data_IF_849559866544
#
_entry.id   IF_849559866544
#
_cell.length_a   1.000
_cell.length_b   1.000
_cell.length_c   1.000
_cell.angle_alpha   90.00
_cell.angle_beta   90.00
_cell.angle_gamma   90.00
#
_symmetry.space_group_name_H-M   'P 1'
#
loop_
_entity.id
_entity.type
_entity.pdbx_description
1 polymer ?
#
# COMPACT_ATOMS: atom_id res chain seq x y z
N UNK A 1 47.44 16.71 26.64
CA UNK A 1 46.82 16.74 27.70
C UNK A 1 46.39 15.03 27.80
N UNK A 2 47.08 14.61 28.94
CA UNK A 2 46.72 13.44 29.48
C UNK A 2 46.20 13.01 31.18
N UNK A 3 45.32 12.77 30.95
CA UNK A 3 44.83 12.27 32.27
C UNK A 3 43.72 11.04 32.43
N UNK A 4 44.16 9.48 32.00
CA UNK A 4 44.67 9.01 33.49
C UNK A 4 44.09 8.96 35.11
N UNK A 5 42.96 7.59 35.02
CA UNK A 5 43.13 7.29 36.41
C UNK A 5 42.30 5.68 35.71
N UNK A 6 42.35 4.73 36.11
CA UNK A 6 43.55 4.16 36.89
C UNK A 6 42.82 3.83 38.11
N UNK A 7 42.56 2.59 38.22
CA UNK A 7 41.64 1.74 39.13
C UNK A 7 41.21 0.42 39.30
N UNK A 8 42.33 -0.14 39.54
CA UNK A 8 42.42 -1.75 40.04
C UNK A 8 42.22 -1.42 41.20
N UNK A 9 41.41 -2.70 41.79
CA UNK A 9 40.57 -3.22 42.74
C UNK A 9 40.48 -4.72 42.82
N UNK A 10 41.43 -5.46 43.28
CA UNK A 10 41.50 -6.39 43.25
C UNK A 10 40.85 -7.07 44.58
N UNK A 11 39.51 -8.66 44.43
CA UNK A 11 39.18 -9.17 45.80
C UNK A 11 39.28 -10.57 45.66
N UNK A 12 39.73 -10.92 46.10
CA UNK A 12 40.13 -12.47 46.76
C UNK A 12 39.01 -13.18 46.34
N UNK A 13 39.47 -14.47 46.01
CA UNK A 13 38.82 -15.78 45.78
C UNK A 13 38.74 -16.49 47.52
N UNK A 14 37.20 -16.28 47.84
CA UNK A 14 37.08 -17.32 49.17
C UNK A 14 36.33 -18.41 48.41
N UNK A 15 36.82 -19.91 48.51
CA UNK A 15 36.39 -20.92 48.55
C UNK A 15 35.75 -21.09 50.33
N UNK A 16 34.53 -21.30 49.59
CA UNK A 16 33.76 -21.41 50.93
C UNK A 16 32.89 -22.70 50.30
N UNK A 17 32.95 -23.75 50.31
CA UNK A 17 32.44 -25.57 49.79
C UNK A 17 31.52 -25.37 51.19
N UNK A 18 30.20 -25.37 51.10
CA UNK A 18 29.13 -24.92 51.78
C UNK A 18 27.84 -25.95 51.10
N UNK A 19 28.19 -27.16 51.76
CA UNK A 19 27.05 -28.06 51.92
C UNK A 19 25.76 -27.31 52.31
N UNK A 20 24.85 -27.03 51.54
CA UNK A 20 23.45 -27.05 51.68
C UNK A 20 22.54 -27.79 51.36
N UNK A 21 22.09 -28.40 52.40
CA UNK A 21 20.72 -29.86 52.31
C UNK A 21 20.21 -29.33 51.36
N UNK A 22 19.69 -30.51 50.70
CA UNK A 22 18.39 -30.69 49.84
C UNK A 22 17.22 -30.28 50.44
N UNK A 23 16.65 -29.44 50.31
CA UNK A 23 15.07 -29.08 50.62
C UNK A 23 14.18 -29.19 49.44
N UNK A 24 13.82 -30.26 49.05
CA UNK A 24 13.34 -30.47 47.87
C UNK A 24 11.78 -30.05 48.62
N UNK A 25 11.58 -29.26 48.46
CA UNK A 25 10.42 -28.11 48.38
C UNK A 25 9.92 -27.87 47.16
N UNK A 26 9.28 -28.58 46.28
CA UNK A 26 8.79 -29.13 44.51
C UNK A 26 7.77 -28.19 45.12
N UNK A 27 7.49 -26.55 45.54
CA UNK A 27 6.72 -25.86 45.43
C UNK A 27 6.50 -25.77 43.99
N UNK A 28 5.36 -26.64 43.16
CA UNK A 28 4.87 -26.12 42.01
C UNK A 28 4.19 -24.95 42.11
N UNK A 29 5.50 -23.97 41.38
CA UNK A 29 5.14 -22.62 41.10
C UNK A 29 4.37 -23.00 39.74
N UNK A 30 2.98 -22.73 39.92
CA UNK A 30 2.08 -22.86 38.67
C UNK A 30 2.55 -21.57 37.62
N UNK A 31 3.55 -21.99 36.43
CA UNK A 31 3.88 -21.19 36.19
C UNK A 31 2.68 -20.33 34.91
N UNK A 32 2.77 -18.91 35.93
CA UNK A 32 1.34 -18.00 35.36
C UNK A 32 1.39 -18.44 33.48
N UNK A 33 -0.01 -19.05 33.17
CA UNK A 33 -0.11 -19.12 31.69
C UNK A 33 0.06 -17.42 31.50
N UNK A 34 0.29 -17.16 30.85
CA UNK A 34 0.85 -15.95 30.12
C UNK A 34 -0.13 -16.06 28.73
N UNK A 35 -0.51 -14.91 28.63
CA UNK A 35 -1.62 -14.27 27.27
C UNK A 35 -1.34 -15.19 25.82
N UNK A 36 0.71 -15.37 25.89
CA UNK A 36 0.68 -15.96 24.35
C UNK A 36 0.82 -17.74 24.65
N UNK A 37 -0.03 -17.84 25.32
CA UNK A 37 -0.06 -19.32 25.47
C UNK A 37 -1.51 -19.94 25.14
N UNK A 38 -2.34 -18.67 24.85
CA UNK A 38 -3.83 -19.02 24.66
C UNK A 38 -4.03 -19.31 23.29
N UNK A 39 -4.50 -20.11 22.92
CA UNK A 39 -5.14 -20.91 21.28
C UNK A 39 -5.51 -19.87 20.45
N UNK A 40 -4.86 -19.82 19.30
CA UNK A 40 -4.94 -18.66 18.02
C UNK A 40 -6.13 -18.12 18.11
N UNK A 41 -7.53 -18.80 18.33
CA UNK A 41 -8.38 -18.77 17.85
C UNK A 41 -9.05 -17.42 19.47
N UNK A 42 -8.64 -17.76 20.24
CA UNK A 42 -8.93 -16.71 21.32
C UNK A 42 -7.88 -15.82 20.76
N UNK A 43 -6.87 -15.57 20.57
CA UNK A 43 -5.97 -14.54 20.62
C UNK A 43 -6.79 -13.98 19.12
N UNK A 44 -7.21 -14.40 18.00
CA UNK A 44 -8.54 -13.95 17.07
C UNK A 44 -9.81 -13.02 17.62
N UNK A 45 -10.21 -13.79 18.33
CA UNK A 45 -11.23 -13.06 18.93
C UNK A 45 -10.87 -11.81 19.94
N UNK A 46 -9.68 -11.92 20.76
CA UNK A 46 -9.09 -10.66 21.61
C UNK A 46 -8.52 -9.93 20.73
N UNK A 47 -7.98 -9.76 19.34
CA UNK A 47 -8.06 -8.83 18.23
C UNK A 47 -9.00 -8.39 17.94
N UNK A 48 -10.12 -8.63 17.41
CA UNK A 48 -11.49 -8.03 17.04
C UNK A 48 -12.23 -7.28 17.64
N UNK A 49 -12.10 -7.67 19.53
CA UNK A 49 -13.14 -7.22 20.57
C UNK A 49 -11.97 -5.71 20.63
N UNK A 50 -10.80 -6.22 21.12
CA UNK A 50 -10.12 -4.95 21.24
C UNK A 50 -9.55 -3.79 20.85
N UNK A 51 -9.65 -4.29 19.17
CA UNK A 51 -9.87 -3.21 18.32
C UNK A 51 -8.45 -2.89 18.25
N UNK A 52 -7.10 -3.03 18.82
CA UNK A 52 -6.33 -2.79 19.06
C UNK A 52 -4.97 -2.63 18.23
N UNK A 53 -4.35 -1.17 17.69
CA UNK A 53 -3.20 -1.50 16.77
C UNK A 53 -1.92 -1.84 17.18
N UNK A 54 -1.75 -1.88 18.38
CA UNK A 54 -0.84 -1.77 19.51
C UNK A 54 -0.69 -3.92 19.73
N UNK A 55 -1.80 -4.13 19.71
CA UNK A 55 -1.98 -6.15 19.55
C UNK A 55 -0.98 -6.72 18.86
N UNK A 56 -0.92 -6.38 17.25
CA UNK A 56 -0.11 -7.52 16.71
C UNK A 56 1.21 -6.84 17.16
N UNK A 57 1.76 -5.29 17.60
CA UNK A 57 3.37 -4.96 18.01
C UNK A 57 3.96 -5.77 19.25
N UNK A 58 3.17 -6.15 20.14
CA UNK A 58 3.74 -6.31 21.23
C UNK A 58 4.63 -7.08 21.34
N UNK A 59 4.49 -8.68 20.40
CA UNK A 59 5.21 -9.77 20.38
C UNK A 59 4.96 -10.18 18.98
N UNK A 60 5.80 -11.07 18.34
CA UNK A 60 6.34 -11.50 17.13
C UNK A 60 5.44 -13.12 17.14
N UNK A 61 4.70 -13.22 18.16
CA UNK A 61 3.95 -14.78 18.13
C UNK A 61 2.62 -14.08 18.09
N UNK A 62 2.00 -12.85 18.55
CA UNK A 62 0.87 -11.82 18.09
C UNK A 62 0.77 -11.61 17.00
N UNK A 63 2.13 -11.08 16.35
CA UNK A 63 2.09 -10.91 14.92
C UNK A 63 1.71 -11.59 14.11
N UNK A 64 2.28 -12.70 14.38
CA UNK A 64 1.94 -14.43 13.34
C UNK A 64 0.76 -14.70 13.44
N UNK A 65 0.27 -14.86 14.71
CA UNK A 65 -1.54 -14.85 14.80
C UNK A 65 -1.99 -14.19 14.22
N UNK A 66 -1.91 -13.04 14.26
CA UNK A 66 -2.49 -11.99 13.32
C UNK A 66 -2.47 -12.00 11.67
N UNK A 67 -1.61 -12.16 11.11
CA UNK A 67 -0.97 -12.26 9.85
C UNK A 67 -1.36 -13.50 9.47
N UNK A 68 -1.66 -15.03 10.02
CA UNK A 68 -1.95 -16.26 9.87
C UNK A 68 -3.95 -15.79 9.83
N UNK A 69 -4.47 -14.60 10.47
CA UNK A 69 -5.65 -15.12 10.97
C UNK A 69 -6.50 -15.14 9.03
N UNK A 70 -7.93 -15.79 9.43
CA UNK A 70 -8.68 -15.84 8.47
C UNK A 70 -9.27 -14.43 7.78
N UNK A 71 -9.36 -14.22 6.36
CA UNK A 71 -9.75 -12.91 5.95
C UNK A 71 -11.28 -12.16 6.75
N UNK A 72 -11.78 -13.41 7.34
CA UNK A 72 -13.19 -12.87 8.33
C UNK A 72 -12.55 -12.28 9.57
N UNK A 73 -11.93 -12.65 10.07
CA UNK A 73 -11.46 -12.05 11.54
C UNK A 73 -10.39 -10.87 11.06
N UNK A 74 -9.76 -10.45 9.91
CA UNK A 74 -9.34 -9.37 9.30
C UNK A 74 -10.07 -8.33 9.01
N UNK A 75 -11.24 -8.94 8.67
CA UNK A 75 -12.24 -7.97 7.83
C UNK A 75 -13.44 -7.27 9.44
N UNK A 76 -13.40 -8.34 10.34
CA UNK A 76 -14.05 -7.69 11.51
C UNK A 76 -13.50 -6.71 11.93
N UNK A 77 -12.04 -6.98 12.24
CA UNK A 77 -11.34 -6.47 13.00
C UNK A 77 -10.82 -4.97 12.18
N UNK A 78 -10.77 -4.97 10.97
CA UNK A 78 -10.85 -4.06 9.95
C UNK A 78 -11.75 -3.17 9.82
N UNK A 79 -13.25 -3.78 10.00
CA UNK A 79 -14.26 -2.90 10.32
C UNK A 79 -14.48 -2.12 11.44
N UNK A 80 -14.36 -3.08 12.69
CA UNK A 80 -14.28 -2.42 13.79
C UNK A 80 -13.40 -0.85 14.23
N UNK A 81 -12.19 -1.31 13.63
CA UNK A 81 -11.22 -0.19 13.76
C UNK A 81 -11.25 0.85 13.21
N UNK A 82 -12.57 0.60 11.77
CA UNK A 82 -12.74 2.09 11.20
C UNK A 82 -14.40 3.13 11.91
N UNK A 83 -14.96 1.93 12.47
CA UNK A 83 -16.13 2.38 13.40
C UNK A 83 -15.38 3.09 14.61
N UNK A 84 -14.55 2.95 15.45
CA UNK A 84 -13.87 3.39 16.23
C UNK A 84 -13.46 4.73 15.67
N UNK A 85 -12.62 4.25 14.73
CA UNK A 85 -11.92 5.66 13.89
C UNK A 85 -12.99 6.79 13.55
N UNK A 86 -14.26 6.65 12.95
CA UNK A 86 -15.51 7.42 12.33
C UNK A 86 -15.50 8.15 13.90
N UNK A 87 -16.21 7.29 14.70
CA UNK A 87 -17.09 7.77 15.84
C UNK A 87 -16.27 8.61 16.81
N UNK A 88 -14.99 8.49 16.96
CA UNK A 88 -13.88 8.94 17.85
C UNK A 88 -13.56 10.62 16.70
N UNK A 89 -13.63 10.80 15.03
CA UNK A 89 -13.78 11.48 14.26
C UNK A 89 -14.87 13.00 14.75
N UNK A 90 -16.25 11.91 14.60
CA UNK A 90 -17.67 12.80 14.56
C UNK A 90 -17.47 13.63 16.10
N UNK A 91 -16.92 12.45 17.05
CA UNK A 91 -17.14 13.29 18.51
C UNK A 91 -16.02 14.59 18.65
N UNK A 92 -14.93 14.32 17.77
CA UNK A 92 -14.12 15.70 17.86
C UNK A 92 -14.43 16.85 17.05
N UNK A 93 -15.30 16.85 16.19
CA UNK A 93 -15.73 17.05 14.95
C UNK A 93 -17.32 17.52 14.76
N UNK A 94 -18.05 17.47 15.66
CA UNK A 94 -20.00 17.75 16.19
C UNK A 94 -19.98 19.16 15.14
N UNK A 95 -21.07 18.35 14.32
CA UNK A 95 -21.54 19.78 13.29
C UNK A 95 -22.23 20.75 14.31
N UNK A 96 -21.56 22.39 13.93
CA UNK A 96 -21.53 23.65 15.02
C UNK A 96 -22.89 24.07 14.58
N UNK A 97 -23.44 23.84 13.14
CA UNK A 97 -25.05 24.79 12.42
C UNK A 97 -25.93 23.99 13.41
N UNK A 98 -26.03 22.63 13.63
CA UNK A 98 -27.22 22.05 13.66
C UNK A 98 -27.20 20.96 15.06
N UNK A 99 -28.63 21.59 15.77
CA UNK A 99 -28.32 20.97 17.30
C UNK A 99 -28.60 19.35 16.83
N UNK A 100 -29.52 18.88 15.86
CA UNK A 100 -30.19 17.57 15.82
C UNK A 100 -28.40 16.64 15.46
N UNK A 101 -27.57 17.09 14.76
CA UNK A 101 -26.74 16.06 14.16
C UNK A 101 -25.81 15.93 15.92
N UNK A 102 -25.17 17.44 16.60
CA UNK A 102 -24.61 16.96 17.57
C UNK A 102 -25.78 15.99 18.73
N UNK A 103 -27.29 16.11 18.46
CA UNK A 103 -27.53 15.05 19.26
C UNK A 103 -28.07 13.53 18.73
N UNK A 104 -27.25 13.25 17.27
CA UNK A 104 -27.28 12.03 16.90
C UNK A 104 -25.63 11.74 17.13
N UNK A 105 -24.45 12.73 16.70
CA UNK A 105 -23.36 12.62 17.08
C UNK A 105 -23.41 11.67 18.39
N UNK A 106 -24.06 12.54 20.16
CA UNK A 106 -23.62 11.68 21.28
C UNK A 106 -24.84 10.74 21.61
N UNK A 107 -25.33 10.35 20.92
CA UNK A 107 -26.24 9.46 20.51
C UNK A 107 -25.30 8.14 20.09
N UNK A 108 -24.98 8.33 19.10
CA UNK A 108 -24.11 7.03 18.37
C UNK A 108 -23.33 6.92 19.16
N UNK A 109 -22.04 7.99 19.87
CA UNK A 109 -20.77 8.15 21.02
C UNK A 109 -21.50 6.89 22.40
N UNK A 110 -22.70 7.06 22.51
CA UNK A 110 -23.25 6.92 23.68
C UNK A 110 -23.45 5.23 23.44
N UNK A 111 -23.85 5.13 22.41
CA UNK A 111 -24.38 3.77 21.91
C UNK A 111 -22.99 2.78 21.81
N UNK A 112 -22.30 3.14 21.45
CA UNK A 112 -21.05 2.00 20.77
C UNK A 112 -20.08 2.16 22.48
N UNK A 113 -20.06 3.02 23.27
CA UNK A 113 -19.78 3.15 24.57
C UNK A 113 -20.75 2.20 25.92
N UNK A 114 -21.41 1.71 25.24
CA UNK A 114 -22.45 0.39 25.73
C UNK A 114 -22.25 -0.72 25.10
N UNK A 115 -21.52 -0.59 24.12
CA UNK A 115 -21.11 -2.39 23.35
C UNK A 115 -22.41 -2.62 22.63
N UNK A 116 -23.27 -1.38 22.37
CA UNK A 116 -24.65 -1.91 21.78
C UNK A 116 -24.10 -1.94 19.89
N UNK A 117 -23.99 -3.19 19.01
CA UNK A 117 -23.65 -3.25 17.70
C UNK A 117 -23.83 -1.75 16.93
N UNK A 118 -23.40 -0.88 16.16
CA UNK A 118 -23.63 -0.11 15.61
C UNK A 118 -24.21 -0.34 13.83
N UNK A 119 -24.77 -1.14 14.68
CA UNK A 119 -25.86 -1.37 13.07
C UNK A 119 -26.48 -0.82 12.43
N UNK A 120 -26.72 0.64 12.77
CA UNK A 120 -27.50 1.66 12.11
C UNK A 120 -26.70 3.09 12.37
N UNK A 121 -26.20 3.70 11.61
CA UNK A 121 -25.20 4.71 12.20
C UNK A 121 -26.35 5.84 11.23
N UNK A 122 -26.96 6.60 11.42
CA UNK A 122 -27.75 7.42 10.92
C UNK A 122 -26.21 8.47 10.33
N UNK A 123 -26.65 8.70 9.04
CA UNK A 123 -25.86 9.55 8.14
C UNK A 123 -26.52 10.79 7.82
N UNK A 124 -26.70 12.30 8.48
CA UNK A 124 -27.12 13.17 7.99
C UNK A 124 -26.34 13.89 7.11
N UNK A 125 -26.36 14.99 6.30
CA UNK A 125 -26.02 15.54 4.76
C UNK A 125 -24.56 16.31 5.57
N UNK A 126 -24.78 17.24 6.49
CA UNK A 126 -23.66 17.63 7.11
C UNK A 126 -22.33 16.42 7.89
N UNK A 127 -22.82 15.16 7.99
CA UNK A 127 -22.10 13.91 8.35
C UNK A 127 -21.03 13.21 7.32
N UNK A 128 -22.13 13.88 6.04
CA UNK A 128 -21.54 13.18 4.57
C UNK A 128 -20.87 14.27 4.24
N UNK A 129 -20.81 15.23 4.39
CA UNK A 129 -19.81 16.50 4.19
C UNK A 129 -18.31 16.26 4.54
N UNK A 130 -19.09 15.97 6.36
CA UNK A 130 -17.25 15.73 6.61
C UNK A 130 -16.60 14.46 6.51
N UNK A 131 -17.23 13.46 6.40
CA UNK A 131 -16.70 12.18 5.51
C UNK A 131 -16.15 12.62 4.06
N UNK A 132 -16.49 13.33 3.54
CA UNK A 132 -16.37 14.03 2.05
C UNK A 132 -14.93 14.81 2.15
N UNK A 133 -14.76 15.87 2.89
CA UNK A 133 -13.92 16.91 3.02
C UNK A 133 -12.96 16.39 3.66
N UNK A 134 -12.73 15.42 4.66
CA UNK A 134 -11.69 14.74 5.51
C UNK A 134 -11.56 13.64 4.85
N UNK A 135 -11.94 12.88 3.61
CA UNK A 135 -11.46 11.39 2.55
C UNK A 135 -11.57 10.17 3.97
N UNK A 136 -12.55 10.53 4.54
CA UNK A 136 -13.09 9.48 5.59
C UNK A 136 -13.29 7.99 4.80
N UNK A 137 -13.03 8.10 3.93
CA UNK A 137 -13.57 6.93 2.83
C UNK A 137 -13.32 5.79 3.70
N UNK A 138 -14.22 4.47 3.76
CA UNK A 138 -14.07 3.15 4.34
C UNK A 138 -13.35 2.65 3.29
N UNK A 139 -12.76 2.50 2.26
CA UNK A 139 -11.91 1.95 1.55
C UNK A 139 -10.89 2.43 1.15
N UNK A 140 -10.37 3.74 1.25
CA UNK A 140 -9.02 3.93 1.62
C UNK A 140 -8.76 3.83 3.22
N UNK A 141 -9.32 3.71 4.08
CA UNK A 141 -9.01 3.54 5.42
C UNK A 141 -8.64 2.06 5.80
N UNK A 142 -9.01 0.96 5.03
CA UNK A 142 -9.09 -0.68 4.74
C UNK A 142 -7.54 -0.86 4.34
N UNK A 143 -7.99 -0.16 2.75
CA UNK A 143 -6.54 -0.75 2.00
C UNK A 143 -5.11 -0.32 2.82
N UNK A 144 -5.21 0.98 3.58
CA UNK A 144 -4.43 1.60 3.97
C UNK A 144 -3.65 1.06 4.89
N UNK A 145 -4.84 -0.07 6.14
CA UNK A 145 -4.20 -1.46 6.45
C UNK A 145 -3.54 -2.14 5.97
N UNK A 146 -2.41 -2.82 6.66
CA UNK A 146 -1.33 -3.46 5.96
C UNK A 146 -1.91 -4.99 5.91
N UNK A 147 -2.77 -5.53 6.36
CA UNK A 147 -3.57 -6.35 6.44
C UNK A 147 -4.66 -6.83 5.08
N UNK A 148 -5.00 -5.65 4.44
CA UNK A 148 -5.84 -5.78 3.64
C UNK A 148 -5.60 -6.35 2.46
N UNK A 149 -6.30 -7.18 1.76
CA UNK A 149 -6.29 -7.94 0.51
C UNK A 149 -8.26 -7.84 0.18
N UNK A 150 -7.93 -8.40 -1.17
CA UNK A 150 -9.01 -8.18 -1.91
C UNK A 150 -10.72 -8.96 -1.19
N UNK A 151 -10.04 -9.83 -0.96
CA UNK A 151 -11.18 -10.38 -0.19
C UNK A 151 -11.57 -10.15 1.00
N UNK A 152 -10.41 -9.29 1.99
CA UNK A 152 -10.94 -8.15 3.31
C UNK A 152 -11.46 -7.29 2.82
N UNK A 153 -11.19 -6.86 1.75
CA UNK A 153 -12.10 -5.75 1.61
C UNK A 153 -13.16 -5.56 0.78
N UNK A 154 -13.85 -6.57 -0.03
CA UNK A 154 -14.70 -7.06 -0.54
C UNK A 154 -16.03 -7.76 0.43
N UNK A 155 -15.42 -8.08 1.94
CA UNK A 155 -16.01 -8.45 2.92
C UNK A 155 -16.11 -7.49 4.11
N UNK A 156 -15.28 -6.67 4.50
CA UNK A 156 -15.59 -4.95 4.90
C UNK A 156 -16.27 -4.43 4.10
N UNK A 157 -16.62 -4.22 2.64
CA UNK A 157 -17.79 -3.47 1.94
C UNK A 157 -18.83 -3.93 2.24
N UNK A 158 -19.12 -5.36 2.11
CA UNK A 158 -20.17 -5.84 2.49
C UNK A 158 -20.94 -5.85 3.84
N UNK A 159 -19.61 -5.87 4.53
CA UNK A 159 -20.58 -5.46 6.16
C UNK A 159 -21.01 -3.87 6.04
N UNK A 160 -20.24 -3.18 5.24
CA UNK A 160 -20.46 -1.67 5.41
C UNK A 160 -21.95 -1.13 4.66
N UNK A 161 -22.02 -2.28 3.78
CA UNK A 161 -23.41 -2.05 2.98
C UNK A 161 -24.45 -2.17 3.90
N UNK A 162 -24.34 -2.98 4.76
CA UNK A 162 -25.71 -3.62 5.78
C UNK A 162 -25.67 -2.51 6.96
N UNK A 163 -24.38 -1.81 7.21
CA UNK A 163 -24.27 -0.97 8.33
C UNK A 163 -25.03 0.50 7.88
N UNK A 164 -24.33 0.99 6.70
CA UNK A 164 -24.29 2.27 6.54
C UNK A 164 -25.15 2.52 4.99
N UNK A 165 -25.70 3.81 5.28
CA UNK A 165 -26.49 3.98 3.82
C UNK A 165 -25.47 4.41 2.42
N UNK A 166 -26.29 3.98 1.87
CA UNK A 166 -25.29 3.64 0.35
C UNK A 166 -24.37 5.10 0.14
N UNK A 167 -25.12 6.15 0.32
CA UNK A 167 -24.71 7.53 0.09
C UNK A 167 -22.82 7.78 0.66
N UNK A 168 -22.90 6.91 1.57
CA UNK A 168 -21.43 6.89 2.15
C UNK A 168 -20.54 5.73 1.41
N UNK A 169 -21.26 4.87 0.85
CA UNK A 169 -20.26 3.41 0.08
C UNK A 169 -20.01 4.35 -0.80
N UNK A 170 -18.69 4.06 -1.89
CA UNK A 170 -18.32 4.13 -3.13
C UNK A 170 -19.11 3.71 -3.57
N UNK A 171 -19.42 3.95 -4.94
CA UNK A 171 -20.11 3.67 -6.16
C UNK A 171 -19.46 2.74 -6.63
N UNK A 172 -20.17 1.22 -6.56
CA UNK A 172 -19.13 0.11 -7.63
C UNK A 172 -19.73 0.54 -8.70
N UNK A 173 -18.81 0.19 -9.67
CA UNK A 173 -18.67 -0.33 -10.88
C UNK A 173 -20.27 -0.76 -11.30
N UNK A 174 -21.00 -0.40 -11.77
CA UNK A 174 -22.45 -0.89 -12.75
C UNK A 174 -24.05 0.09 -12.14
N UNK A 175 -23.55 0.94 -10.78
CA UNK A 175 -25.00 1.31 -10.59
C UNK A 175 -25.01 2.54 -11.06
N UNK A 176 -26.20 2.74 -12.01
CA UNK A 176 -26.33 3.74 -13.04
C UNK A 176 -26.36 5.33 -12.87
N UNK A 177 -26.21 5.77 -13.83
CA UNK A 177 -26.55 7.33 -13.75
C UNK A 177 -26.94 8.62 -13.13
N UNK A 178 -26.40 8.46 -12.17
CA UNK A 178 -26.77 9.58 -11.18
C UNK A 178 -25.28 10.26 -10.88
N UNK A 179 -25.32 11.48 -12.03
CA UNK A 179 -23.89 12.06 -12.60
C UNK A 179 -23.65 13.02 -11.83
N UNK A 180 -24.32 13.95 -10.60
CA UNK A 180 -23.86 15.34 -9.92
C UNK A 180 -23.48 14.96 -8.44
N UNK A 181 -23.01 13.79 -7.75
CA UNK A 181 -22.54 13.50 -6.78
C UNK A 181 -21.19 13.65 -6.96
N UNK A 182 -20.62 14.63 -6.02
CA UNK A 182 -18.62 14.21 -5.79
C UNK A 182 -19.14 13.40 -4.93
N UNK A 183 -18.66 12.00 -5.20
CA UNK A 183 -18.44 11.27 -4.17
C UNK A 183 -16.68 10.93 -4.04
N UNK A 184 -16.49 11.24 -2.81
CA UNK A 184 -15.31 10.79 -2.26
C UNK A 184 -14.80 9.33 -3.08
N UNK A 185 -13.53 9.75 -4.50
CA UNK A 185 -12.71 9.10 -4.49
C UNK A 185 -11.90 8.64 -3.78
N UNK A 186 -11.70 6.90 -3.58
CA UNK A 186 -10.76 6.23 -2.43
C UNK A 186 -9.20 6.75 -3.07
N UNK A 187 -8.49 6.50 -2.06
CA UNK A 187 -7.06 7.10 -2.46
C UNK A 187 -6.15 5.22 -2.53
N UNK A 188 -5.23 5.45 -3.22
CA UNK A 188 -4.12 4.32 -3.35
C UNK A 188 -3.05 4.91 -1.99
N UNK A 189 -2.93 3.12 -1.19
CA UNK A 189 -2.23 3.46 -0.03
C UNK A 189 -0.79 3.37 -0.41
N UNK A 190 -0.12 4.22 0.36
CA UNK A 190 1.19 4.44 -0.04
C UNK A 190 2.13 2.77 0.27
N UNK A 191 1.65 2.06 0.85
CA UNK A 191 2.64 0.78 1.79
C UNK A 191 2.56 0.06 0.39
N UNK A 192 1.56 -0.20 -0.82
CA UNK A 192 1.31 -0.88 -1.94
C UNK A 192 2.81 -0.83 -2.93
N UNK A 193 2.77 0.88 -3.34
CA UNK A 193 4.10 1.36 -4.15
C UNK A 193 5.51 1.00 -3.00
N UNK A 194 5.64 0.96 -1.83
CA UNK A 194 6.71 0.85 -0.80
C UNK A 194 8.01 -0.68 -1.26
N UNK A 195 7.05 -1.75 -1.82
CA UNK A 195 7.33 -2.90 -1.35
C UNK A 195 7.40 -3.74 -2.71
N UNK A 196 7.43 -2.78 -3.98
CA UNK A 196 8.19 -3.40 -5.32
C UNK A 196 9.33 -4.12 -5.78
N UNK A 197 10.10 -3.71 -4.96
CA UNK A 197 11.72 -3.95 -5.35
C UNK A 197 12.23 -5.67 -3.91
N UNK A 198 11.17 -5.76 -3.53
CA UNK A 198 11.17 -6.95 -2.40
C UNK A 198 11.59 -8.37 -2.93
N UNK A 199 11.20 -8.75 -4.50
CA UNK A 199 11.22 -9.52 -4.72
C UNK A 199 12.55 -10.18 -5.26
N UNK A 200 13.01 -9.23 -5.75
CA UNK A 200 14.36 -9.92 -6.62
C UNK A 200 15.97 -10.31 -5.68
N UNK A 201 15.98 -9.55 -4.70
CA UNK A 201 17.13 -9.39 -4.05
C UNK A 201 16.99 -10.74 -2.79
N UNK A 202 16.34 -11.53 -2.76
CA UNK A 202 16.47 -12.34 -1.32
C UNK A 202 17.36 -14.06 -2.18
N UNK A 203 16.66 -14.29 -3.29
CA UNK A 203 17.91 -15.26 -4.17
C UNK A 203 19.39 -15.24 -4.33
N UNK A 204 19.64 -13.63 -4.05
CA UNK A 204 21.16 -13.33 -4.42
C UNK A 204 21.92 -13.29 -3.34
N UNK A 205 21.31 -12.43 -2.52
CA UNK A 205 22.01 -12.14 -1.37
C UNK A 205 22.76 -12.75 0.02
N UNK A 206 22.28 -13.96 0.15
CA UNK A 206 22.66 -15.19 1.05
C UNK A 206 24.17 -15.29 1.02
N UNK A 207 24.92 -14.53 0.29
CA UNK A 207 26.04 -14.89 0.27
C UNK A 207 27.02 -13.44 0.90
N UNK A 208 26.02 -12.46 1.50
CA UNK A 208 27.11 -11.37 2.29
C UNK A 208 27.47 -11.77 3.44
N UNK A 209 28.57 -11.59 3.75
CA UNK A 209 28.62 -12.33 5.26
C UNK A 209 28.42 -11.27 6.87
N UNK A 210 27.11 -11.37 7.30
CA UNK A 210 26.82 -10.51 8.53
C UNK A 210 27.75 -10.86 9.47
N UNK A 211 27.81 -9.29 9.23
CA UNK A 211 29.21 -8.76 10.78
C UNK A 211 28.10 -9.85 12.03
N UNK A 212 28.81 -10.49 12.71
CA UNK A 212 28.96 -11.53 14.02
C UNK A 212 28.65 -10.53 15.34
N UNK A 213 26.97 -10.43 15.78
CA UNK A 213 26.75 -10.12 16.72
C UNK A 213 26.64 -11.64 17.20
N UNK A 214 27.60 -11.59 18.37
CA UNK A 214 27.22 -12.59 19.06
C UNK A 214 26.02 -13.14 20.04
N UNK A 215 25.12 -14.17 19.47
CA UNK A 215 24.05 -14.75 19.91
C UNK A 215 24.49 -15.95 20.30
N UNK A 216 24.08 -16.38 21.40
CA UNK A 216 24.78 -17.79 22.49
C UNK A 216 23.71 -18.71 21.67
N UNK A 217 24.14 -20.05 21.49
CA UNK A 217 23.50 -21.29 21.02
C UNK A 217 22.26 -21.64 22.19
N UNK A 218 21.43 -21.82 21.80
CA UNK A 218 20.33 -22.24 21.74
C UNK A 218 19.97 -23.30 21.29
N UNK A 219 20.40 -24.47 21.01
CA UNK A 219 19.57 -25.74 20.12
C UNK A 219 18.00 -26.20 20.52
N UNK A 220 17.17 -25.53 19.83
CA UNK A 220 15.76 -25.92 19.83
C UNK A 220 15.14 -26.23 18.53
N UNK A 221 15.41 -27.45 17.80
CA UNK A 221 14.88 -28.24 16.70
C UNK A 221 13.48 -28.28 16.76
N UNK A 222 12.21 -27.73 16.47
CA UNK A 222 11.20 -27.64 15.95
C UNK A 222 10.93 -27.53 15.07
N UNK A 223 9.60 -28.86 14.53
CA UNK A 223 9.45 -29.21 13.19
C UNK A 223 8.29 -28.64 12.79
N UNK A 224 8.41 -28.01 11.75
CA UNK A 224 6.85 -27.23 11.25
C UNK A 224 6.36 -27.51 10.58
N UNK A 225 5.15 -28.17 10.79
CA UNK A 225 4.47 -28.87 10.38
C UNK A 225 3.02 -27.65 9.86
N UNK A 226 3.58 -28.11 8.17
CA UNK A 226 2.49 -26.44 7.32
C UNK A 226 1.38 -27.73 7.77
N UNK A 227 0.68 -26.80 8.10
CA UNK A 227 -1.44 -27.20 8.33
C UNK A 227 -1.78 -26.71 7.09
N UNK A 228 -2.44 -27.50 5.84
CA UNK A 228 -3.11 -27.11 4.73
C UNK A 228 -4.19 -26.39 5.38
N UNK A 229 -4.62 -25.34 5.65
CA UNK A 229 -6.14 -24.91 5.52
C UNK A 229 -6.94 -24.87 4.15
N UNK A 230 -7.87 -25.84 4.44
CA UNK A 230 -8.69 -26.28 3.51
C UNK A 230 -9.69 -25.12 2.80
N UNK A 231 -9.44 -24.80 1.94
CA UNK A 231 -10.05 -23.46 0.80
C UNK A 231 -11.18 -23.71 1.00
N UNK A 232 -12.27 -23.53 1.61
CA UNK A 232 -13.26 -22.78 1.41
C UNK A 232 -13.82 -22.26 0.13
N UNK A 233 -14.39 -23.14 -0.94
CA UNK A 233 -15.00 -22.82 -2.20
C UNK A 233 -16.05 -21.85 -1.95
N UNK A 234 -15.52 -20.27 -2.48
CA UNK A 234 -16.66 -19.23 -2.49
C UNK A 234 -17.34 -18.95 -3.33
N UNK A 235 -18.58 -19.53 -3.78
CA UNK A 235 -19.21 -19.07 -5.03
C UNK A 235 -19.39 -17.59 -5.61
N UNK A 236 -18.86 -17.43 -6.47
CA UNK A 236 -18.56 -15.92 -7.76
C UNK A 236 -20.55 -15.25 -7.31
N UNK A 237 -20.26 -14.71 -6.43
CA UNK A 237 -21.65 -13.74 -6.76
C UNK A 237 -22.13 -13.41 -8.02
N UNK A 238 -23.43 -12.86 -8.74
CA UNK A 238 -23.52 -12.85 -9.72
C UNK A 238 -23.79 -11.07 -10.14
N UNK A 239 -23.37 -10.86 -11.76
CA UNK A 239 -22.94 -9.14 -11.77
C UNK A 239 -21.68 -9.14 -12.32
N UNK A 240 -21.81 -8.80 -13.65
CA UNK A 240 -20.69 -8.60 -14.51
C UNK A 240 -19.61 -7.56 -13.95
N UNK A 241 -18.71 -8.52 -13.58
CA UNK A 241 -17.58 -8.04 -12.66
C UNK A 241 -16.77 -8.65 -13.55
N UNK A 242 -15.45 -7.71 -14.13
CA UNK A 242 -14.41 -7.63 -14.59
C UNK A 242 -13.66 -9.51 -13.77
N UNK A 243 -13.67 -10.53 -14.76
CA UNK A 243 -12.91 -11.65 -13.99
C UNK A 243 -11.23 -11.06 -13.66
N UNK A 244 -10.57 -11.02 -11.82
CA UNK A 244 -9.58 -10.26 -12.19
C UNK A 244 -8.56 -11.09 -12.96
N UNK A 245 -8.73 -12.00 -13.31
CA UNK A 245 -8.18 -12.86 -14.24
C UNK A 245 -8.08 -11.97 -15.86
N UNK A 246 -9.01 -11.68 -16.03
CA UNK A 246 -9.15 -10.85 -17.44
C UNK A 246 -8.04 -9.46 -16.96
N UNK A 247 -8.64 -9.13 -16.09
CA UNK A 247 -7.68 -7.45 -15.90
C UNK A 247 -5.80 -7.92 -15.35
N UNK A 248 -5.76 -9.24 -15.24
CA UNK A 248 -4.52 -9.33 -14.61
C UNK A 248 -3.96 -9.73 -16.36
N UNK A 249 -4.44 -9.99 -17.49
CA UNK A 249 -4.40 -10.66 -18.56
C UNK A 249 -4.08 -9.02 -19.58
N UNK A 250 -4.90 -7.82 -18.61
CA UNK A 250 -4.67 -6.84 -19.31
C UNK A 250 -3.49 -6.24 -18.96
N UNK A 251 -3.06 -5.84 -17.47
CA UNK A 251 -1.74 -5.98 -16.93
C UNK A 251 -0.54 -6.51 -17.80
N UNK A 252 -0.43 -7.45 -17.78
CA UNK A 252 0.16 -8.13 -18.65
C UNK A 252 0.59 -7.95 -19.86
N UNK A 253 -0.74 -7.97 -20.67
CA UNK A 253 -0.30 -7.76 -21.86
C UNK A 253 0.34 -6.10 -22.16
N UNK A 254 -0.09 -5.47 -21.32
CA UNK A 254 0.27 -3.52 -21.15
C UNK A 254 1.74 -3.99 -20.84
N UNK A 255 2.14 -4.54 -20.02
CA UNK A 255 3.31 -4.83 -19.47
C UNK A 255 4.36 -5.61 -21.36
N UNK A 256 3.63 -5.88 -21.85
CA UNK A 256 4.42 -6.56 -23.37
C UNK A 256 4.88 -5.05 -23.74
N UNK A 257 5.84 -5.00 -23.78
CA UNK A 257 6.78 -4.15 -25.00
C UNK A 257 6.13 -3.00 -25.59
N UNK A 258 6.56 -1.49 -26.13
CA UNK A 258 6.23 -0.78 -26.64
C UNK A 258 6.65 -1.07 -28.41
N UNK A 259 5.57 -1.25 -29.12
CA UNK A 259 5.56 -1.18 -30.42
C UNK A 259 6.88 -0.99 -31.84
N UNK A 260 7.34 -0.08 -31.10
CA UNK A 260 7.83 0.85 -32.28
C UNK A 260 9.37 1.19 -32.39
N UNK A 261 9.85 0.83 -31.06
CA UNK A 261 11.55 1.41 -31.10
C UNK A 261 12.37 0.02 -30.90
N UNK A 262 11.90 -0.59 -30.64
CA UNK A 262 12.66 -2.01 -30.00
C UNK A 262 12.96 -3.43 -31.10
N UNK A 263 14.27 -3.04 -32.15
CA UNK A 263 14.47 -4.37 -32.89
C UNK A 263 13.62 -5.40 -32.22
N UNK A 264 12.64 -6.18 -33.13
CA UNK A 264 12.05 -7.20 -33.55
C UNK A 264 12.91 -8.33 -33.37
N UNK A 265 13.56 -8.46 -32.88
CA UNK A 265 14.58 -9.76 -33.45
C UNK A 265 15.33 -9.93 -31.99
N UNK A 266 15.04 -9.51 -31.16
CA UNK A 266 15.17 -9.47 -29.48
C UNK A 266 14.10 -10.56 -28.69
N UNK A 267 14.40 -12.01 -28.76
CA UNK A 267 13.72 -13.21 -28.32
C UNK A 267 13.13 -13.35 -26.98
N UNK A 268 13.24 -12.39 -26.15
CA UNK A 268 12.58 -12.44 -25.05
C UNK A 268 11.60 -11.11 -24.35
N UNK A 269 10.61 -10.81 -24.55
CA UNK A 269 9.95 -9.58 -23.76
C UNK A 269 9.82 -10.12 -22.64
N UNK A 270 11.08 -9.99 -20.92
CA UNK A 270 11.00 -9.44 -20.23
C UNK A 270 10.10 -8.48 -19.57
N UNK A 271 9.36 -8.47 -18.65
CA UNK A 271 8.76 -7.58 -18.32
C UNK A 271 9.55 -6.16 -17.91
N UNK A 272 9.11 -5.07 -18.26
CA UNK A 272 9.95 -3.46 -17.90
C UNK A 272 9.76 -3.65 -16.91
N UNK A 273 10.96 -3.93 -16.00
CA UNK A 273 11.19 -3.76 -14.21
C UNK A 273 10.42 -4.29 -13.85
N UNK A 274 10.09 -4.28 -12.42
CA UNK A 274 9.72 -5.00 -11.11
C UNK A 274 8.29 -4.94 -11.20
N UNK A 275 7.66 -6.33 -11.03
CA UNK A 275 6.03 -6.35 -10.62
C UNK A 275 6.01 -6.14 -9.08
N UNK A 276 4.93 -5.49 -9.00
CA UNK A 276 4.21 -6.00 -7.05
C UNK A 276 3.62 -7.53 -6.88
N UNK A 277 4.29 -7.67 -5.89
CA UNK A 277 3.27 -9.27 -5.46
C UNK A 277 2.12 -9.18 -6.29
N UNK A 278 1.41 -10.12 -6.45
CA UNK A 278 -0.01 -10.82 -7.07
C UNK A 278 -0.68 -10.59 -5.96
N UNK A 279 -0.76 -10.91 -4.87
CA UNK A 279 -1.43 -9.81 -3.37
C UNK A 279 -2.01 -8.67 -3.78
N UNK A 280 -0.65 -7.30 -3.87
CA UNK A 280 -1.05 -6.20 -3.68
C UNK A 280 -1.37 -5.96 -5.46
N UNK A 281 -0.56 -6.48 -6.21
CA UNK A 281 -1.27 -6.10 -7.67
C UNK A 281 -2.84 -6.37 -7.30
N UNK A 282 -3.22 -7.34 -7.04
CA UNK A 282 -4.87 -7.71 -7.86
C UNK A 282 -5.51 -6.47 -6.25
N UNK A 283 -4.75 -6.18 -5.07
CA UNK A 283 -5.58 -5.05 -4.46
C UNK A 283 -5.80 -3.70 -5.08
N UNK A 284 -4.30 -3.11 -5.82
CA UNK A 284 -4.61 -2.45 -7.04
C UNK A 284 -5.22 -1.92 -7.73
N UNK A 285 -5.49 -3.47 -9.03
CA UNK A 285 -6.69 -3.28 -9.36
C UNK A 285 -7.74 -3.21 -9.20
N UNK A 286 -8.23 -4.00 -7.86
CA UNK A 286 -9.46 -3.69 -7.44
C UNK A 286 -9.73 -2.18 -6.92
N UNK A 287 -9.12 -1.80 -6.13
CA UNK A 287 -9.50 -0.35 -5.43
C UNK A 287 -9.60 0.64 -7.30
N UNK A 288 -8.40 0.50 -8.17
CA UNK A 288 -8.74 1.26 -9.38
C UNK A 288 -9.69 1.17 -10.05
N UNK A 289 -9.94 -0.53 -10.50
CA UNK A 289 -11.42 -0.84 -11.13
C UNK A 289 -12.65 -0.88 -10.41
N UNK A 290 -12.59 -1.60 -9.09
CA UNK A 290 -13.93 -1.39 -8.46
C UNK A 290 -14.37 -0.54 -8.18
N UNK A 291 -13.44 0.04 -6.98
CA UNK A 291 -13.90 1.59 -6.53
C UNK A 291 -13.64 3.00 -7.21
N UNK A 292 -12.93 2.76 -8.15
CA UNK A 292 -12.88 4.31 -8.71
C UNK A 292 -11.62 5.06 -8.03
N UNK A 293 -10.66 4.34 -7.28
CA UNK A 293 -9.91 4.89 -6.83
C UNK A 293 -8.48 5.95 -7.51
N UNK A 294 -8.10 6.86 -7.19
CA UNK A 294 -7.43 8.31 -7.96
C UNK A 294 -6.15 7.57 -7.89
N UNK A 295 -5.96 7.33 -9.15
CA UNK A 295 -4.12 6.85 -9.31
C UNK A 295 -3.23 8.42 -9.07
N UNK A 296 -3.86 9.14 -8.93
CA UNK A 296 -3.21 10.72 -8.55
C UNK A 296 -2.98 10.39 -6.75
N UNK A 297 -3.55 9.66 -6.60
CA UNK A 297 -3.57 10.08 -4.98
C UNK A 297 -2.32 10.41 -4.15
N UNK A 298 -2.56 11.24 -2.97
CA UNK A 298 -1.21 11.73 -2.53
C UNK A 298 -0.33 12.65 -3.13
N UNK A 299 -0.95 13.24 -3.94
CA UNK A 299 0.02 14.59 -4.75
C UNK A 299 1.01 13.65 -5.80
N UNK A 300 0.44 12.40 -6.88
CA UNK A 300 1.13 10.86 -7.78
C UNK A 300 2.15 10.48 -6.95
N UNK A 301 2.05 10.46 -5.88
CA UNK A 301 3.18 9.21 -5.25
C UNK A 301 3.00 8.08 -5.57
N UNK A 302 1.99 7.27 -5.77
CA UNK A 302 1.87 5.58 -6.38
C UNK A 302 2.64 5.75 -7.82
N UNK A 303 2.11 7.06 -8.82
CA UNK A 303 3.49 7.59 -9.66
C UNK A 303 4.82 7.18 -9.85
N UNK A 304 4.93 8.57 -9.09
CA UNK A 304 6.23 8.86 -8.06
C UNK A 304 7.31 7.61 -7.82
N UNK A 305 6.95 6.67 -7.03
CA UNK A 305 6.70 4.91 -6.57
C UNK A 305 7.46 4.37 -7.71
N UNK A 306 6.41 4.19 -8.59
CA UNK A 306 6.23 3.06 -10.04
C UNK A 306 7.75 3.67 -10.80
N UNK A 307 8.20 4.47 -10.96
CA UNK A 307 9.15 5.11 -11.64
C UNK A 307 10.49 5.08 -10.79
N UNK A 308 10.27 5.65 -9.45
CA UNK A 308 11.45 4.85 -8.73
C UNK A 308 11.71 3.82 -8.60
N UNK A 309 11.24 2.66 -8.96
CA UNK A 309 11.22 1.26 -8.87
C UNK A 309 11.45 1.39 -10.24
N UNK A 310 11.30 1.71 -11.68
CA UNK A 310 11.71 1.29 -12.89
C UNK A 310 10.53 0.71 -13.07
N UNK A 311 9.28 0.51 -11.98
CA UNK A 311 8.09 -0.57 -12.61
C UNK A 311 7.25 0.36 -14.04
N UNK A 312 7.98 -0.34 -15.04
CA UNK A 312 7.29 0.50 -15.93
C UNK A 312 5.20 0.14 -16.65
N UNK A 313 5.42 -1.33 -16.42
CA UNK A 313 3.69 -1.59 -16.57
C UNK A 313 3.14 -0.99 -15.47
N UNK A 314 3.55 -0.69 -14.52
CA UNK A 314 2.96 -0.24 -13.35
C UNK A 314 2.82 1.17 -13.80
N UNK A 315 3.87 1.82 -14.38
CA UNK A 315 3.58 3.85 -14.73
C UNK A 315 2.43 3.40 -15.97
N UNK A 316 2.64 2.83 -16.85
CA UNK A 316 1.72 2.42 -17.57
C UNK A 316 0.30 2.33 -16.99
N UNK A 317 0.31 0.91 -16.40
CA UNK A 317 -1.43 1.33 -15.43
C UNK A 317 -1.76 2.25 -15.03
N UNK A 318 -1.29 3.19 -14.19
CA UNK A 318 -1.52 4.31 -13.27
C UNK A 318 -1.27 5.71 -14.26
N UNK A 319 -1.19 5.48 -15.61
CA UNK A 319 -1.42 6.85 -16.73
C UNK A 319 -2.35 6.25 -17.37
N UNK A 320 -3.20 4.78 -17.74
CA UNK A 320 -4.01 4.71 -18.65
C UNK A 320 -5.75 4.56 -17.32
N UNK A 321 -5.04 5.00 -15.40
CA UNK A 321 -6.34 5.31 -14.79
C UNK A 321 -6.38 6.61 -14.39
N UNK A 322 -5.02 7.46 -15.48
CA UNK A 322 -5.93 8.94 -15.38
C UNK A 322 -4.60 9.32 -14.44
N UNK A 323 -3.39 9.31 -14.04
CA UNK A 323 -2.81 9.60 -13.14
C UNK A 323 -2.12 10.49 -14.11
N UNK A 324 -2.08 11.80 -13.14
CA UNK A 324 -1.50 13.05 -13.35
C UNK A 324 0.17 13.19 -13.40
N UNK A 325 1.04 13.01 -14.29
CA UNK A 325 2.26 13.62 -14.19
C UNK A 325 2.47 14.49 -13.78
N UNK A 326 2.09 15.58 -13.99
CA UNK A 326 2.63 17.04 -13.36
C UNK A 326 2.39 16.96 -11.67
N UNK A 327 1.92 16.13 -11.30
CA UNK A 327 2.14 16.76 -9.47
C UNK A 327 3.50 16.64 -9.16
N UNK A 328 3.66 17.50 -8.02
CA UNK A 328 4.85 18.46 -7.60
C UNK A 328 5.42 18.70 -8.18
N UNK A 329 5.06 19.44 -9.25
CA UNK A 329 6.08 19.72 -10.37
C UNK A 329 7.00 18.61 -11.05
N UNK A 330 5.86 17.96 -11.79
CA UNK A 330 6.69 17.14 -12.50
C UNK A 330 7.64 15.99 -11.95
N UNK A 331 7.65 15.86 -10.57
CA UNK A 331 8.49 15.18 -9.63
C UNK A 331 8.75 13.45 -10.28
N UNK A 332 7.60 12.97 -10.93
CA UNK A 332 7.43 11.63 -11.86
C UNK A 332 8.79 11.69 -12.92
N UNK A 333 8.89 12.79 -13.25
CA UNK A 333 9.68 12.79 -14.70
C UNK A 333 10.49 13.14 -14.12
N UNK A 334 11.11 13.83 -13.11
CA UNK A 334 12.58 14.44 -12.47
C UNK A 334 13.19 13.16 -11.84
N UNK A 335 12.36 12.01 -11.76
CA UNK A 335 13.00 10.32 -10.89
C UNK A 335 13.15 9.87 -12.10
N UNK A 336 12.27 10.10 -13.00
CA UNK A 336 13.03 9.20 -14.25
C UNK A 336 14.26 9.41 -15.30
N UNK A 337 14.05 10.79 -15.00
CA UNK A 337 15.58 11.49 -15.18
C UNK A 337 16.35 11.33 -14.33
N UNK A 338 16.66 11.16 -13.11
CA UNK A 338 17.84 10.96 -12.60
C UNK A 338 18.25 9.35 -12.38
N UNK A 339 16.97 8.26 -12.56
CA UNK A 339 17.28 7.07 -12.70
C UNK A 339 17.74 6.48 -13.95
N UNK A 340 17.48 7.55 -15.22
CA UNK A 340 18.28 6.95 -16.54
C UNK A 340 16.96 6.21 -17.41
N UNK A 341 15.97 6.37 -16.71
CA UNK A 341 14.99 5.79 -17.32
C UNK A 341 13.64 6.32 -18.76
N UNK A 342 14.34 6.13 -19.84
CA UNK A 342 14.28 6.57 -21.02
C UNK A 342 13.14 6.03 -21.22
N UNK A 343 12.73 4.55 -21.58
CA UNK A 343 11.30 4.21 -21.82
C UNK A 343 10.02 5.18 -20.65
N UNK A 344 10.23 4.95 -19.60
CA UNK A 344 9.57 5.74 -18.76
C UNK A 344 8.89 7.09 -19.10
N UNK A 345 9.88 7.89 -19.21
CA UNK A 345 10.17 9.13 -19.42
C UNK A 345 9.49 9.40 -20.76
N UNK A 346 9.71 8.49 -22.15
CA UNK A 346 9.38 8.53 -23.66
C UNK A 346 7.86 8.51 -23.43
N UNK A 347 7.27 7.31 -22.67
CA UNK A 347 5.64 6.82 -22.16
C UNK A 347 5.27 7.65 -21.42
N UNK A 348 5.85 8.93 -20.63
CA UNK A 348 4.68 10.31 -20.40
C UNK A 348 4.99 11.28 -21.28
N UNK A 349 5.74 11.61 -22.29
CA UNK A 349 5.58 12.53 -23.14
C UNK A 349 4.75 12.08 -24.37
N UNK A 350 4.61 10.84 -24.96
CA UNK A 350 3.81 10.12 -25.97
C UNK A 350 2.62 9.82 -25.48
N UNK A 351 2.50 9.32 -23.92
CA UNK A 351 1.27 9.12 -23.73
C UNK A 351 1.06 7.59 -23.50
N UNK A 352 0.60 6.91 -22.84
CA UNK A 352 0.30 5.19 -22.64
C UNK A 352 -0.64 5.22 -24.00
N UNK A 353 0.09 3.81 -24.75
CA UNK A 353 -0.66 3.56 -25.97
C UNK A 353 -1.66 2.57 -25.29
N UNK A 354 -2.66 3.20 -26.43
CA UNK A 354 -4.26 2.19 -25.98
C UNK A 354 -4.48 1.35 -26.95
N UNK A 355 -3.96 0.05 -26.92
CA UNK A 355 -4.52 -0.96 -28.07
C UNK A 355 -5.82 -1.10 -27.93
N UNK A 356 -6.26 -1.43 -29.29
CA UNK A 356 -8.21 -1.51 -29.63
C UNK A 356 -8.20 -2.37 -28.35
N UNK A 357 -7.35 -3.77 -27.80
CA UNK A 357 -8.05 -4.38 -26.99
C UNK A 357 -8.08 -3.98 -25.87
N UNK A 358 -7.11 -3.10 -25.50
CA UNK A 358 -7.35 -2.15 -24.26
C UNK A 358 -8.01 -1.20 -23.87
N UNK A 359 -8.47 -0.58 -25.02
CA UNK A 359 -9.68 0.73 -25.38
C UNK A 359 -11.14 -0.70 -25.21
N UNK A 360 -11.31 -1.95 -25.79
CA UNK A 360 -12.20 -2.41 -25.47
C UNK A 360 -12.50 -2.89 -24.11
N UNK A 361 -11.41 -3.37 -23.24
CA UNK A 361 -11.07 -3.47 -21.65
C UNK A 361 -11.90 -2.69 -21.01
N UNK A 362 -11.06 -1.40 -21.26
CA UNK A 362 -11.59 -0.05 -20.19
C UNK A 362 -12.90 0.78 -20.71
N UNK A 363 -13.29 0.22 -22.15
CA UNK A 363 -14.79 0.73 -22.01
C UNK A 363 -15.91 0.33 -20.99
N UNK A 364 -15.62 -1.00 -20.48
CA UNK A 364 -16.56 -1.68 -20.20
C UNK A 364 -16.49 -1.19 -18.32
N UNK A 365 -15.01 -0.31 -18.42
CA UNK A 365 -15.46 0.09 -16.99
C UNK A 365 -15.87 1.38 -16.81
N UNK A 366 -16.87 1.63 -15.74
CA UNK A 366 -17.84 2.33 -15.88
C UNK A 366 -16.64 3.77 -15.71
N UNK A 367 -17.75 5.05 -16.15
CA UNK A 367 -17.48 6.01 -16.78
C UNK A 367 -16.45 7.63 -16.04
N UNK A 368 -15.90 7.19 -14.73
CA UNK A 368 -15.31 8.06 -14.09
C UNK A 368 -14.00 7.89 -13.73
N UNK A 369 -13.37 6.53 -14.52
CA UNK A 369 -11.64 6.48 -15.39
C UNK A 369 -11.61 7.64 -15.87
N UNK A 370 -11.22 8.78 -15.60
CA UNK A 370 -10.68 10.32 -16.37
C UNK A 370 -10.42 9.98 -17.70
N UNK A 371 -11.16 10.34 -18.76
CA UNK A 371 -11.03 10.56 -20.20
C UNK A 371 -9.81 10.60 -20.37
N UNK A 372 -9.27 9.84 -20.66
CA UNK A 372 -7.53 9.54 -20.96
C UNK A 372 -7.30 11.57 -21.17
N UNK A 373 -6.39 12.14 -20.50
CA UNK A 373 -6.79 13.83 -20.39
C UNK A 373 -5.85 13.36 -22.30
N UNK A 374 -5.57 13.10 -22.47
CA UNK A 374 -4.63 13.16 -23.94
C UNK A 374 -3.41 14.17 -23.60
N UNK A 375 -3.41 14.49 -22.09
CA UNK A 375 -2.31 15.50 -21.74
C UNK A 375 -1.09 14.63 -21.91
N UNK A 376 0.06 15.47 -22.81
CA UNK A 376 0.98 14.60 -23.32
C UNK A 376 2.40 15.16 -21.94
N UNK A 377 3.01 14.87 -21.52
CA UNK A 377 3.76 15.84 -20.62
C UNK A 377 4.90 16.53 -21.70
N UNK A 378 5.13 17.51 -21.26
CA UNK A 378 5.73 18.58 -22.24
C UNK A 378 7.64 18.75 -21.42
N UNK A 379 8.69 18.21 -21.69
CA UNK A 379 9.88 18.64 -21.62
C UNK A 379 10.27 19.87 -21.69
N UNK A 380 11.25 20.65 -20.91
CA UNK A 380 11.56 21.59 -20.84
C UNK A 380 13.09 21.74 -20.17
N UNK A 381 13.46 23.10 -19.93
CA UNK A 381 14.62 23.62 -19.81
C UNK A 381 15.19 23.15 -18.69
N UNK A 382 14.73 23.07 -17.76
CA UNK A 382 14.72 22.42 -16.69
C UNK A 382 15.63 20.72 -16.34
N UNK A 383 14.40 19.99 -17.14
CA UNK A 383 14.41 18.49 -17.06
C UNK A 383 15.77 18.37 -18.34
N UNK A 384 15.79 19.00 -18.99
CA UNK A 384 17.31 19.17 -20.28
C UNK A 384 18.58 19.40 -19.11
N UNK A 385 18.45 20.47 -18.36
CA UNK A 385 19.08 20.82 -17.27
C UNK A 385 19.79 19.44 -16.20
N UNK A 386 18.49 18.96 -15.75
CA UNK A 386 18.32 17.73 -14.67
C UNK A 386 19.17 16.82 -15.33
N UNK A 387 18.88 16.36 -16.73
CA UNK A 387 19.72 15.00 -17.41
C UNK A 387 21.11 15.10 -17.42
N UNK A 388 21.89 16.33 -18.07
CA UNK A 388 22.78 16.95 -17.86
C UNK A 388 23.85 16.65 -16.99
N UNK A 389 23.25 17.25 -15.36
CA UNK A 389 23.91 17.18 -14.11
C UNK A 389 23.46 15.93 -13.72
N UNK A 390 22.88 14.90 -14.35
CA UNK A 390 22.81 13.11 -13.82
C UNK A 390 23.80 12.46 -15.04
N UNK A 391 24.27 13.33 -15.57
CA UNK A 391 25.10 12.67 -16.89
C UNK A 391 24.59 11.11 -17.51
N UNK A 392 22.84 11.68 -17.68
CA UNK A 392 22.53 11.12 -18.25
C UNK A 392 22.18 10.94 -19.96
N UNK A 393 23.43 11.07 -20.44
CA UNK A 393 23.70 11.11 -22.17
C UNK A 393 22.50 11.10 -22.95
N UNK A 394 22.25 9.67 -22.98
CA UNK A 394 21.12 8.83 -23.49
C UNK A 394 19.84 9.24 -23.27
N UNK A 395 19.38 10.01 -22.49
CA UNK A 395 18.21 10.77 -22.11
C UNK A 395 18.61 12.46 -22.16
N UNK A 396 19.62 13.08 -22.40
CA UNK A 396 19.78 14.27 -22.95
C UNK A 396 19.91 14.42 -24.66
N UNK A 397 20.59 13.63 -24.86
CA UNK A 397 20.12 13.45 -26.76
C UNK A 397 18.76 13.05 -27.01
N UNK A 398 18.01 12.11 -26.27
CA UNK A 398 16.61 12.22 -26.51
C UNK A 398 15.83 13.40 -25.98
N UNK A 399 15.80 14.30 -24.89
CA UNK A 399 15.38 15.76 -24.81
C UNK A 399 15.70 16.78 -25.64
N UNK A 400 16.77 16.85 -25.89
CA UNK A 400 17.40 17.53 -27.04
C UNK A 400 17.24 17.87 -28.30
N UNK A 401 17.30 16.38 -28.95
CA UNK A 401 17.25 16.06 -30.24
C UNK A 401 15.79 16.17 -30.62
N UNK A 402 15.10 14.64 -29.86
CA UNK A 402 13.93 14.15 -30.22
C UNK A 402 12.84 15.24 -29.97
N UNK A 403 12.77 15.71 -28.83
CA UNK A 403 11.50 16.75 -27.80
C UNK A 403 11.92 17.70 -28.58
N UNK A 404 12.80 18.34 -29.45
CA UNK A 404 13.37 19.68 -29.97
C UNK A 404 13.46 21.05 -28.78
N UNK A 405 14.21 20.29 -27.40
CA UNK A 405 14.76 21.20 -25.99
C UNK A 405 15.72 22.24 -26.08
N UNK A 406 15.92 23.00 -27.11
CA UNK A 406 17.32 24.16 -27.31
C UNK A 406 17.73 24.43 -26.14
N UNK A 407 19.11 23.62 -25.70
CA UNK A 407 20.01 23.97 -24.69
C UNK A 407 20.01 25.94 -24.26
N UNK A 408 20.08 26.38 -23.30
CA UNK A 408 20.70 27.05 -22.79
C UNK A 408 22.47 27.85 -22.67
N UNK A 409 22.63 28.77 -22.66
CA UNK A 409 24.19 28.84 -22.50
C UNK A 409 24.77 27.96 -21.48
N UNK A 410 23.81 28.01 -20.41
CA UNK A 410 24.62 27.29 -18.62
C UNK A 410 24.58 26.20 -18.88
N UNK A 411 23.31 25.02 -19.71
CA UNK A 411 23.56 24.06 -19.89
C UNK A 411 24.68 23.71 -20.84
N UNK A 412 25.27 24.27 -22.23
CA UNK A 412 25.55 24.04 -22.81
C UNK A 412 27.50 24.18 -22.13
N UNK A 413 27.83 25.33 -21.45
CA UNK A 413 28.56 25.31 -20.13
C UNK A 413 28.94 24.01 -19.29
N UNK A 414 28.19 23.72 -18.87
CA UNK A 414 27.81 22.24 -17.78
C UNK A 414 27.97 21.45 -18.54
N UNK A 415 27.52 21.12 -19.75
CA UNK A 415 28.29 20.19 -20.79
C UNK A 415 29.60 20.02 -20.96
N UNK A 416 30.29 21.41 -21.51
CA UNK A 416 31.40 21.23 -21.66
C UNK A 416 32.21 21.14 -20.52
N UNK A 417 32.03 21.71 -19.71
CA UNK A 417 32.73 21.13 -18.15
C UNK A 417 32.37 19.96 -17.63
N UNK A 418 31.42 18.63 -18.24
CA UNK A 418 31.56 17.35 -17.76
C UNK A 418 32.20 16.65 -18.47
N UNK A 419 32.76 17.27 -19.72
CA UNK A 419 33.34 16.52 -20.63
C UNK A 419 34.70 16.57 -20.86
N UNK A 420 35.31 17.38 -20.46
CA UNK A 420 36.81 17.88 -19.80
C UNK A 420 36.95 17.14 -18.88
#
# INVERSE_FOLDING_TARGET
MNADRGGSSSSSRSSSSSSSSNNNNSSSSSNAVGIQHLPVEVLHQILVLSRSSSFPVVCRHFRQACQNATYLVKADYVFGRWVDFFVNFIARHPCRLHDACKKSAKRLVASIKRGRDALFIHVTDCVLEVIQSNHLDFVTFAAELGICTVKVLDRVVGMARVCLPDCVLPLTAGCGNVWDQQFTTPRLPKRLFRRIDQLDTDTSEQSRPRKRRRCCDGTDANRSSHVAADEEQDEPLPGSRWSLAQLKELVWSVAKVPPDTWDESSPFSEPMGPVPNEEDLDLILTLLVQYGADASSHEGYPLAMSVHHRAYSLAHLLLLFGADFDCKDGLAAQIAIRNGSQDILHLFVTGPHSDEVTESALAVVPTQIGRFSGAKFRLNQAHLRLAIQCRQWDLVDYIWHEQEVSPDMACLRLIERLRS
#
